data_IF_289099091084
#
_entry.id   IF_289099091084
#
_cell.length_a   1.000
_cell.length_b   1.000
_cell.length_c   1.000
_cell.angle_alpha   90.00
_cell.angle_beta   90.00
_cell.angle_gamma   90.00
#
_symmetry.space_group_name_H-M   'P 1'
#
loop_
_entity.id
_entity.type
_entity.pdbx_description
1 polymer ?
#
# COMPACT_ATOMS: atom_id res chain seq x y z
N UNK A 1 0.94 -8.31 37.15
CA UNK A 1 1.01 -7.48 36.25
C UNK A 1 2.59 -8.33 35.13
N UNK A 2 2.03 -8.42 34.06
CA UNK A 2 2.70 -9.36 33.60
C UNK A 2 3.30 -7.64 32.58
N UNK A 3 4.96 -7.95 32.68
CA UNK A 3 5.72 -7.31 32.54
C UNK A 3 5.74 -7.61 30.90
N UNK A 4 4.67 -6.69 30.15
CA UNK A 4 4.74 -6.92 27.93
C UNK A 4 6.19 -5.99 28.27
N UNK A 5 7.09 -6.79 27.38
CA UNK A 5 8.37 -6.46 26.81
C UNK A 5 8.06 -5.94 25.57
N UNK A 6 7.85 -4.71 25.18
CA UNK A 6 7.77 -4.22 23.98
C UNK A 6 9.11 -4.38 22.96
N UNK A 7 8.66 -5.43 22.23
CA UNK A 7 10.47 -5.36 21.49
C UNK A 7 10.03 -4.42 20.18
N UNK A 8 11.43 -3.68 19.93
CA UNK A 8 11.54 -2.74 18.84
C UNK A 8 12.28 -3.42 17.98
N UNK A 9 11.93 -3.93 16.57
CA UNK A 9 12.82 -4.51 15.73
C UNK A 9 12.62 -3.67 14.73
N UNK A 10 14.25 -3.47 13.61
CA UNK A 10 13.71 -2.83 12.77
C UNK A 10 14.64 -4.18 11.47
N UNK A 11 13.71 -3.94 9.99
CA UNK A 11 14.01 -5.27 9.24
C UNK A 11 12.90 -4.91 7.97
N UNK A 12 13.47 -5.61 6.73
CA UNK A 12 13.01 -5.83 5.99
C UNK A 12 11.10 -6.20 5.91
N UNK A 13 10.02 -6.02 5.64
CA UNK A 13 8.69 -7.00 5.64
C UNK A 13 8.63 -7.61 4.21
N UNK A 14 8.34 -9.15 4.04
CA UNK A 14 8.37 -10.18 3.37
C UNK A 14 7.47 -10.64 3.29
N UNK A 15 6.55 -11.03 2.24
CA UNK A 15 5.33 -11.69 2.31
C UNK A 15 5.88 -13.40 2.02
N UNK A 16 5.15 -14.16 2.68
CA UNK A 16 4.89 -15.73 2.64
C UNK A 16 3.88 -15.72 1.87
N UNK A 17 4.14 -16.98 0.62
CA UNK A 17 3.25 -17.39 -0.10
C UNK A 17 2.16 -18.57 0.73
N UNK A 18 3.45 -19.19 1.49
CA UNK A 18 3.01 -20.19 2.56
C UNK A 18 2.94 -19.82 3.74
N UNK A 19 2.12 -20.02 4.52
CA UNK A 19 2.04 -20.00 5.79
C UNK A 19 2.10 -21.12 6.76
N UNK A 20 3.48 -21.00 7.47
CA UNK A 20 4.28 -22.26 8.16
C UNK A 20 3.46 -22.35 9.51
N UNK A 21 2.74 -21.36 9.75
CA UNK A 21 1.87 -21.63 11.24
C UNK A 21 0.38 -21.82 11.41
N UNK A 22 0.16 -22.83 9.73
CA UNK A 22 -0.67 -22.85 9.89
C UNK A 22 -2.44 -22.30 10.15
N UNK A 23 -2.04 -20.87 10.18
CA UNK A 23 -2.87 -19.72 10.23
C UNK A 23 -2.37 -18.15 9.66
N UNK A 24 -3.45 -17.53 9.41
CA UNK A 24 -2.45 -15.98 8.84
C UNK A 24 -1.69 -15.30 9.89
N UNK A 25 -1.21 -15.75 10.83
CA UNK A 25 0.35 -15.18 11.29
C UNK A 25 1.55 -15.27 10.87
N UNK A 26 1.92 -16.16 9.80
CA UNK A 26 3.36 -16.10 9.47
C UNK A 26 2.83 -16.43 7.89
N UNK A 27 2.13 -15.28 7.05
CA UNK A 27 2.17 -14.67 6.08
C UNK A 27 2.85 -13.48 5.39
N UNK A 28 3.13 -13.13 6.72
CA UNK A 28 4.44 -11.79 6.85
C UNK A 28 5.69 -12.23 7.69
N UNK A 29 6.80 -12.09 7.10
CA UNK A 29 7.78 -11.76 8.37
C UNK A 29 8.81 -10.98 8.08
N UNK A 30 9.65 -10.78 8.93
CA UNK A 30 10.84 -9.51 8.71
C UNK A 30 12.26 -10.66 8.61
N UNK A 31 12.79 -9.52 8.06
CA UNK A 31 13.96 -10.24 7.20
C UNK A 31 15.19 -9.66 7.63
N UNK A 32 16.30 -9.25 8.36
CA UNK A 32 17.49 -8.36 8.16
C UNK A 32 18.12 -7.85 6.90
N UNK A 33 19.38 -7.14 6.94
CA UNK A 33 19.69 -6.46 5.50
C UNK A 33 20.93 -7.54 5.31
N UNK A 34 21.00 -8.68 5.66
CA UNK A 34 21.85 -10.00 5.28
C UNK A 34 20.47 -10.81 4.43
N UNK A 35 19.49 -10.66 4.86
CA UNK A 35 18.79 -11.59 4.39
C UNK A 35 17.91 -13.05 5.67
N UNK A 36 18.50 -12.86 6.70
CA UNK A 36 17.97 -13.52 8.15
C UNK A 36 16.99 -13.21 8.33
N UNK A 37 15.97 -14.66 8.33
CA UNK A 37 15.04 -14.19 9.23
C UNK A 37 15.22 -14.34 10.16
N UNK A 38 14.44 -12.88 10.33
CA UNK A 38 13.69 -12.37 12.20
C UNK A 38 13.12 -12.75 13.13
N UNK A 39 11.56 -12.37 12.54
CA UNK A 39 10.53 -12.84 13.25
C UNK A 39 9.67 -13.12 12.42
N UNK A 40 8.15 -14.24 12.41
CA UNK A 40 7.10 -13.77 11.92
C UNK A 40 6.50 -12.65 12.69
N UNK A 41 5.68 -11.99 11.65
CA UNK A 41 4.60 -10.61 12.13
C UNK A 41 3.87 -10.71 11.89
N UNK A 42 2.60 -10.08 12.24
CA UNK A 42 1.24 -10.18 11.99
C UNK A 42 1.06 -9.02 12.39
N UNK A 43 -0.59 -8.40 12.16
CA UNK A 43 -1.48 -7.25 12.93
C UNK A 43 -2.90 -7.92 12.48
N UNK A 44 -3.24 -8.36 13.91
CA UNK A 44 -4.62 -9.03 14.31
C UNK A 44 -5.81 -8.04 13.91
N UNK A 45 -5.27 -6.95 14.09
CA UNK A 45 -6.07 -5.88 13.47
C UNK A 45 -7.20 -5.71 12.30
N UNK A 46 -5.98 -5.94 11.14
CA UNK A 46 -5.97 -6.22 10.00
C UNK A 46 -4.91 -6.38 8.79
N UNK A 47 -4.74 -7.26 8.98
CA UNK A 47 -3.39 -7.77 8.39
C UNK A 47 -2.93 -7.14 7.17
N UNK A 48 -4.11 -6.97 6.06
CA UNK A 48 -3.56 -6.19 5.12
C UNK A 48 -2.94 -4.69 4.78
N UNK A 49 -2.99 -4.45 6.02
CA UNK A 49 -1.83 -2.90 6.30
C UNK A 49 -0.42 -3.28 6.31
N UNK A 50 -0.13 -4.75 6.10
CA UNK A 50 1.21 -5.26 5.98
C UNK A 50 1.68 -5.37 4.55
N UNK A 51 0.43 -5.56 3.40
CA UNK A 51 0.68 -5.43 1.89
C UNK A 51 1.28 -3.76 1.82
N UNK A 52 1.27 -2.45 2.34
CA UNK A 52 1.88 -1.57 1.82
C UNK A 52 3.57 -1.44 2.49
N UNK A 53 3.54 -2.08 3.39
CA UNK A 53 4.55 -2.49 3.58
C UNK A 53 5.77 -3.61 3.46
N UNK A 54 5.39 -4.33 2.01
CA UNK A 54 5.93 -5.72 1.54
C UNK A 54 7.36 -4.62 0.55
N UNK A 55 8.28 -5.34 0.82
CA UNK A 55 9.65 -5.42 0.78
C UNK A 55 10.11 -3.64 1.24
N UNK A 56 9.44 -3.42 1.92
CA UNK A 56 10.00 -1.90 2.84
C UNK A 56 10.90 -2.29 4.25
N UNK A 57 11.70 -1.43 4.39
CA UNK A 57 12.56 -1.46 5.65
C UNK A 57 11.71 -0.85 6.60
N UNK A 58 11.60 -1.25 7.97
CA UNK A 58 10.40 -0.38 9.02
C UNK A 58 10.95 -0.74 10.01
N UNK A 59 10.71 0.03 11.02
CA UNK A 59 10.71 0.07 12.21
C UNK A 59 9.69 -0.53 13.08
N UNK A 60 9.13 -1.48 13.70
CA UNK A 60 8.11 -1.99 14.34
C UNK A 60 8.28 -1.99 15.75
N UNK A 61 7.19 -1.76 16.30
CA UNK A 61 6.86 -2.05 18.03
C UNK A 61 5.55 -3.56 18.11
N UNK A 62 6.04 -4.09 18.94
CA UNK A 62 4.69 -5.09 19.10
C UNK A 62 4.95 -6.05 19.98
N UNK A 63 3.87 -7.16 20.65
CA UNK A 63 3.89 -7.96 21.63
C UNK A 63 3.96 -8.97 21.01
N UNK A 64 4.82 -10.29 21.83
CA UNK A 64 4.86 -11.91 21.15
C UNK A 64 3.56 -12.22 21.25
N UNK A 65 2.77 -13.13 19.99
CA UNK A 65 1.45 -13.42 20.06
C UNK A 65 2.05 -14.90 20.05
N UNK A 66 0.96 -16.17 20.55
CA UNK A 66 1.21 -17.34 19.95
C UNK A 66 -0.10 -17.65 19.14
N UNK A 67 0.73 -18.23 18.08
CA UNK A 67 -0.37 -18.30 16.48
C UNK A 67 -0.27 -20.14 16.82
N UNK A 68 -0.83 -21.04 15.80
CA UNK A 68 -1.05 -22.13 15.97
C UNK A 68 -0.55 -23.23 15.72
N UNK A 69 1.15 -23.03 15.45
CA UNK A 69 2.11 -23.25 15.48
C UNK A 69 3.41 -23.08 15.53
N UNK A 70 2.95 -21.75 15.30
CA UNK A 70 4.82 -20.76 15.84
C UNK A 70 4.13 -19.39 16.82
N UNK A 71 5.06 -18.77 16.63
CA UNK A 71 5.49 -17.35 17.48
C UNK A 71 5.53 -16.21 15.98
N UNK A 72 4.47 -15.07 17.03
CA UNK A 72 4.58 -13.93 15.63
C UNK A 72 4.86 -12.90 16.79
N UNK A 73 5.15 -11.65 16.21
CA UNK A 73 5.07 -10.38 16.78
C UNK A 73 3.78 -10.06 16.10
N UNK A 74 2.39 -9.35 17.24
CA UNK A 74 1.81 -8.46 16.85
C UNK A 74 1.57 -7.09 17.02
N UNK A 75 1.99 -6.57 15.90
CA UNK A 75 2.54 -5.45 15.69
C UNK A 75 1.45 -4.63 15.83
N UNK A 76 2.00 -3.24 17.52
CA UNK A 76 1.53 -2.42 17.31
C UNK A 76 1.60 -0.99 16.41
N UNK A 77 2.86 -0.74 16.15
CA UNK A 77 3.00 0.26 15.72
C UNK A 77 4.19 0.16 14.21
N UNK A 78 4.37 0.18 13.25
CA UNK A 78 5.07 0.46 12.23
C UNK A 78 5.53 1.82 11.30
N UNK A 79 6.97 1.98 10.98
CA UNK A 79 7.06 2.73 10.69
C UNK A 79 7.83 2.76 9.75
N UNK A 80 8.31 3.11 8.66
CA UNK A 80 9.26 3.41 7.59
C UNK A 80 10.48 4.21 8.43
N UNK A 81 11.75 2.79 7.69
CA UNK A 81 13.03 3.14 8.63
C UNK A 81 13.69 3.81 7.01
N UNK A 82 14.74 4.32 7.20
CA UNK A 82 15.29 5.90 6.38
C UNK A 82 16.91 5.32 6.85
N UNK A 83 17.21 4.68 7.52
CA UNK A 83 18.33 4.55 8.27
C UNK A 83 19.00 2.88 7.73
N UNK A 84 18.84 2.87 6.52
CA UNK A 84 19.54 1.11 6.43
C UNK A 84 20.97 1.32 6.24
N UNK A 85 21.96 0.20 6.57
CA UNK A 85 23.25 -0.05 6.59
C UNK A 85 23.63 0.47 4.97
N UNK A 86 22.71 -0.20 3.99
CA UNK A 86 23.25 -0.44 2.59
C UNK A 86 22.15 -0.45 1.40
N UNK A 87 21.96 1.50 1.78
CA UNK A 87 21.06 1.90 0.73
C UNK A 87 21.29 1.42 -0.87
N UNK A 88 20.08 1.70 -1.19
CA UNK A 88 20.41 0.97 -2.67
C UNK A 88 20.69 2.45 -3.69
N UNK A 89 22.04 2.18 -4.47
CA UNK A 89 22.02 3.47 -5.20
C UNK A 89 20.95 3.88 -6.65
N UNK A 90 20.00 4.65 -6.46
CA UNK A 90 19.58 5.23 -7.81
C UNK A 90 19.94 5.74 -8.73
N UNK A 91 19.92 5.89 -9.38
CA UNK A 91 20.25 6.22 -10.92
C UNK A 91 19.82 7.86 -11.02
N UNK A 92 18.97 8.18 -10.46
CA UNK A 92 17.82 9.49 -10.12
C UNK A 92 17.14 9.30 -9.22
N UNK A 93 16.79 10.74 -8.38
CA UNK A 93 16.40 10.60 -7.42
C UNK A 93 14.89 10.26 -7.09
N UNK A 94 14.30 9.01 -6.05
CA UNK A 94 12.82 8.82 -6.81
C UNK A 94 11.82 9.94 -6.75
N UNK A 95 12.20 11.09 -6.07
CA UNK A 95 11.28 12.32 -6.02
C UNK A 95 10.99 13.05 -6.96
N UNK A 96 12.11 13.26 -7.39
CA UNK A 96 12.27 13.80 -8.79
C UNK A 96 11.26 12.80 -10.17
N UNK A 97 11.59 11.78 -10.37
CA UNK A 97 10.64 10.50 -11.38
C UNK A 97 9.43 10.65 -11.08
N UNK A 98 8.92 10.65 -9.61
CA UNK A 98 7.85 10.44 -9.38
C UNK A 98 6.65 11.61 -8.75
N UNK A 99 5.66 11.80 -9.08
CA UNK A 99 4.17 12.33 -8.54
C UNK A 99 3.55 12.14 -8.21
N UNK A 100 2.93 12.55 -6.82
CA UNK A 100 1.29 12.32 -6.00
C UNK A 100 0.29 13.16 -6.62
N UNK A 101 -0.15 12.87 -7.59
CA UNK A 101 -0.67 13.50 -8.45
C UNK A 101 -2.24 13.83 -7.23
N UNK A 102 -2.62 12.30 -6.87
CA UNK A 102 -4.17 12.90 -5.78
C UNK A 102 -3.68 13.94 -5.16
N UNK A 103 -2.26 13.80 -4.72
CA UNK A 103 -2.48 15.01 -3.13
C UNK A 103 -0.71 15.55 -3.66
N UNK A 104 -1.33 16.78 -4.73
CA UNK A 104 0.02 17.80 -5.22
C UNK A 104 0.65 18.49 -3.79
N UNK A 105 -0.32 18.77 -2.61
CA UNK A 105 0.49 19.29 -1.59
C UNK A 105 1.24 18.28 -1.17
N UNK A 106 1.19 16.85 -0.94
CA UNK A 106 2.26 15.69 -0.29
C UNK A 106 3.36 16.29 -0.42
N UNK A 107 4.19 16.38 0.76
CA UNK A 107 6.17 16.48 0.28
C UNK A 107 6.53 14.67 0.61
N UNK A 108 6.93 14.83 -0.83
CA UNK A 108 8.12 13.53 -1.26
C UNK A 108 9.25 13.64 -0.62
N UNK A 109 9.69 12.33 0.58
CA UNK A 109 10.70 12.01 1.00
C UNK A 109 11.51 10.80 0.15
N UNK A 110 12.26 10.87 -0.26
CA UNK A 110 13.44 9.53 -1.13
C UNK A 110 13.55 8.43 0.29
N UNK A 111 13.56 7.27 -0.16
CA UNK A 111 13.76 6.52 0.48
C UNK A 111 14.66 5.23 -0.05
N UNK A 112 15.84 4.83 0.10
CA UNK A 112 16.78 3.86 -0.55
C UNK A 112 17.00 2.38 0.08
N UNK A 113 16.04 2.33 0.84
CA UNK A 113 16.11 1.08 1.75
C UNK A 113 15.62 0.35 1.13
N UNK A 114 16.09 -0.79 0.40
CA UNK A 114 15.55 -2.11 -0.19
C UNK A 114 15.00 -1.58 -1.49
N UNK A 115 14.79 -0.35 -2.06
CA UNK A 115 14.66 0.28 -3.40
C UNK A 115 14.79 1.30 -3.13
N UNK A 116 14.42 1.96 -4.88
CA UNK A 116 14.36 3.42 -4.70
C UNK A 116 12.50 4.23 -4.95
N UNK A 117 12.75 4.44 -3.52
CA UNK A 117 11.17 4.51 -3.24
C UNK A 117 11.43 6.02 -3.08
N UNK A 118 9.11 7.09 -3.44
CA UNK A 118 9.07 8.17 -3.15
C UNK A 118 8.00 7.89 -2.17
N UNK A 119 8.33 8.54 -1.14
CA UNK A 119 7.42 8.36 0.16
C UNK A 119 6.66 9.45 -0.05
N UNK A 120 5.35 9.56 0.25
CA UNK A 120 4.75 11.29 0.16
C UNK A 120 4.12 11.25 2.03
N UNK A 121 4.13 12.30 2.48
CA UNK A 121 3.54 12.36 3.14
C UNK A 121 2.97 13.85 3.51
N UNK A 122 1.70 13.70 3.76
CA UNK A 122 0.66 14.86 4.35
C UNK A 122 0.52 15.12 5.70
N UNK A 123 0.53 16.31 6.11
CA UNK A 123 0.53 16.88 7.36
C UNK A 123 1.46 15.75 8.11
N UNK A 124 2.21 15.38 8.07
CA UNK A 124 3.30 14.24 8.52
C UNK A 124 2.66 12.59 9.16
N UNK A 125 2.03 12.51 8.24
CA UNK A 125 1.08 11.52 8.16
C UNK A 125 1.64 10.52 6.35
N UNK A 126 2.23 9.13 6.51
CA UNK A 126 2.68 8.52 4.85
C UNK A 126 1.09 8.45 4.57
N UNK A 127 1.19 8.49 3.04
CA UNK A 127 -0.01 8.65 2.48
C UNK A 127 0.30 7.57 1.41
N UNK A 128 -0.50 6.73 0.59
CA UNK A 128 -0.53 6.41 -0.04
C UNK A 128 -0.87 6.85 -1.71
N UNK A 129 0.22 7.23 -2.77
CA UNK A 129 0.18 7.94 -3.25
C UNK A 129 0.05 6.93 -4.89
N UNK A 130 -0.60 5.70 -4.78
CA UNK A 130 -0.69 4.98 -5.73
C UNK A 130 -1.91 5.15 -6.29
N UNK A 131 -1.97 5.36 -7.56
CA UNK A 131 -3.51 5.46 -8.11
C UNK A 131 -3.72 3.94 -8.32
N UNK A 132 -4.15 3.05 -7.08
CA UNK A 132 -5.34 2.37 -6.86
C UNK A 132 -6.10 3.15 -6.91
N UNK A 133 -6.90 4.08 -8.20
CA UNK A 133 -8.12 4.49 -7.88
C UNK A 133 -9.29 3.62 -7.20
N UNK A 134 -9.27 4.13 -6.31
CA UNK A 134 -10.59 3.66 -5.57
C UNK A 134 -11.50 4.03 -6.69
N UNK A 135 -11.92 2.48 -7.28
CA UNK A 135 -13.14 2.35 -8.63
C UNK A 135 -13.87 3.36 -8.19
N UNK A 136 -13.89 4.79 -8.46
CA UNK A 136 -14.83 5.65 -8.29
C UNK A 136 -15.96 5.16 -8.84
N UNK A 137 -17.33 4.77 -8.02
CA UNK A 137 -18.48 4.37 -8.51
C UNK A 137 -19.17 5.24 -9.36
N UNK A 138 -19.37 5.02 -10.51
CA UNK A 138 -19.96 5.76 -11.26
C UNK A 138 -21.86 5.45 -11.56
N UNK A 139 -21.89 4.58 -11.11
CA UNK A 139 -23.33 3.96 -10.57
C UNK A 139 -24.18 5.37 -10.28
N UNK A 140 -25.38 5.46 -11.13
CA UNK A 140 -26.17 6.66 -11.07
C UNK A 140 -25.23 7.98 -11.45
N UNK A 141 -24.89 7.94 -12.04
CA UNK A 141 -23.97 9.04 -12.68
C UNK A 141 -24.46 9.47 -13.51
N UNK A 142 -25.06 10.09 -14.40
CA UNK A 142 -25.76 10.81 -15.77
C UNK A 142 -24.47 11.61 -16.63
N UNK A 143 -23.94 10.77 -17.69
CA UNK A 143 -23.03 11.31 -18.50
C UNK A 143 -23.69 12.34 -19.98
N UNK A 144 -25.23 11.95 -19.91
CA UNK A 144 -25.71 12.55 -20.88
C UNK A 144 -26.29 11.37 -21.80
N UNK A 145 -27.41 11.60 -23.31
CA UNK A 145 -27.43 10.65 -23.86
C UNK A 145 -27.11 10.17 -25.19
N UNK A 146 -25.72 10.75 -25.33
CA UNK A 146 -24.90 10.37 -26.35
C UNK A 146 -24.50 9.11 -26.48
N UNK A 147 -24.36 8.13 -27.80
CA UNK A 147 -23.67 7.14 -27.73
C UNK A 147 -22.22 7.00 -27.73
N UNK A 148 -21.54 8.05 -27.51
CA UNK A 148 -20.24 8.26 -27.61
C UNK A 148 -19.42 7.05 -26.04
N UNK A 149 -18.40 6.26 -26.73
CA UNK A 149 -17.75 5.35 -25.79
C UNK A 149 -17.26 6.38 -25.19
N UNK A 150 -17.57 6.69 -23.61
CA UNK A 150 -16.55 7.32 -22.56
C UNK A 150 -14.83 6.23 -22.30
N UNK A 151 -15.69 5.29 -21.97
CA UNK A 151 -14.27 4.50 -21.40
C UNK A 151 -14.97 3.42 -20.27
N UNK A 152 -14.24 2.37 -19.82
CA UNK A 152 -14.80 1.08 -18.77
C UNK A 152 -14.65 2.36 -17.50
N UNK A 153 -15.78 1.74 -16.35
CA UNK A 153 -15.85 2.79 -15.43
C UNK A 153 -16.06 1.14 -14.23
N UNK A 154 -16.23 1.63 -13.11
CA UNK A 154 -16.98 0.71 -12.28
C UNK A 154 -18.14 1.03 -11.85
N UNK A 155 -18.83 0.40 -12.00
CA UNK A 155 -20.96 0.42 -11.77
C UNK A 155 -21.19 -0.68 -11.35
N UNK A 156 -21.99 -0.89 -10.33
CA UNK A 156 -22.41 -1.92 -9.09
C UNK A 156 -21.82 -2.93 -8.88
N UNK A 157 -20.46 -2.44 -8.55
CA UNK A 157 -19.01 -4.14 -8.09
C UNK A 157 -19.02 -4.42 -9.21
N UNK A 158 -18.85 -3.99 -11.06
CA UNK A 158 -18.80 -4.31 -12.17
C UNK A 158 -17.64 -3.70 -12.76
N UNK A 159 -17.24 -3.71 -13.76
CA UNK A 159 -16.36 -3.12 -14.50
C UNK A 159 -17.62 -3.36 -16.00
N UNK A 160 -17.77 -2.12 -16.38
CA UNK A 160 -19.00 -1.84 -17.73
C UNK A 160 -18.51 -0.39 -18.28
N UNK A 161 -18.91 -0.65 -19.85
CA UNK A 161 -18.47 0.29 -21.36
C UNK A 161 -19.89 0.99 -20.62
N UNK A 162 -19.14 2.50 -20.24
CA UNK A 162 -20.30 3.45 -20.36
C UNK A 162 -19.84 4.35 -21.10
N UNK A 163 -21.14 4.75 -21.83
CA UNK A 163 -21.29 5.99 -23.09
C UNK A 163 -22.00 6.74 -22.17
N UNK A 164 -21.54 8.32 -23.16
CA UNK A 164 -22.25 9.54 -22.53
C UNK A 164 -21.66 10.87 -23.39
N UNK A 165 -21.74 11.85 -22.97
CA UNK A 165 -21.68 13.04 -24.31
C UNK A 165 -20.18 13.67 -23.38
N UNK A 166 -19.86 13.50 -22.38
CA UNK A 166 -18.55 13.98 -21.89
C UNK A 166 -18.38 13.33 -20.72
N UNK A 167 -17.31 13.47 -20.29
CA UNK A 167 -16.80 12.63 -18.50
C UNK A 167 -17.04 13.62 -17.55
N UNK A 168 -17.77 14.55 -17.60
CA UNK A 168 -18.41 15.93 -16.78
C UNK A 168 -19.31 15.83 -16.62
N UNK A 169 -19.71 15.58 -15.34
CA UNK A 169 -21.29 15.04 -15.25
C UNK A 169 -21.54 16.25 -13.55
N UNK A 170 -22.67 16.99 -13.66
CA UNK A 170 -23.04 17.62 -12.25
C UNK A 170 -21.90 18.52 -11.92
N UNK A 171 -21.02 18.94 -12.65
CA UNK A 171 -19.90 19.88 -12.57
C UNK A 171 -18.61 19.12 -12.35
N UNK A 172 -18.57 17.79 -11.81
CA UNK A 172 -17.50 17.38 -11.51
C UNK A 172 -16.77 16.10 -12.90
N UNK A 173 -15.56 16.24 -12.61
CA UNK A 173 -14.67 15.44 -14.30
C UNK A 173 -14.29 14.54 -13.82
N UNK A 174 -15.08 13.35 -14.18
CA UNK A 174 -14.67 11.92 -14.01
C UNK A 174 -14.03 11.27 -15.12
N UNK A 175 -13.15 12.28 -15.71
CA UNK A 175 -12.04 11.37 -16.66
C UNK A 175 -10.98 10.36 -16.30
N UNK A 176 -10.35 10.65 -14.78
CA UNK A 176 -9.73 10.16 -14.10
C UNK A 176 -10.13 8.52 -13.76
N UNK A 177 -11.92 8.15 -13.87
CA UNK A 177 -12.42 7.01 -13.08
C UNK A 177 -12.58 6.03 -14.32
N UNK A 178 -12.37 6.50 -15.48
CA UNK A 178 -12.58 5.82 -16.65
C UNK A 178 -10.80 4.62 -16.65
N UNK A 179 -11.30 3.76 -17.19
CA UNK A 179 -10.79 2.96 -17.70
C UNK A 179 -9.78 2.27 -19.08
N UNK A 180 -8.97 2.02 -19.53
CA UNK A 180 -8.45 2.31 -21.12
C UNK A 180 -8.84 0.46 -21.40
N UNK A 181 -8.92 -0.45 -20.55
CA UNK A 181 -9.18 -1.95 -20.76
C UNK A 181 -10.39 -2.68 -19.64
N UNK A 182 -10.95 -3.79 -19.66
CA UNK A 182 -11.25 -4.28 -18.37
C UNK A 182 -10.55 -4.95 -17.18
N UNK A 183 -9.30 -5.34 -17.93
CA UNK A 183 -8.26 -5.65 -17.11
C UNK A 183 -7.57 -4.45 -16.19
N UNK A 184 -7.86 -3.49 -16.58
CA UNK A 184 -7.00 -2.51 -15.89
C UNK A 184 -8.32 -2.01 -15.12
N UNK A 185 -9.75 -1.95 -15.12
CA UNK A 185 -10.63 -2.00 -13.95
C UNK A 185 -10.91 -2.65 -12.83
#
# INVERSE_FOLDING_TARGET
>A
MLSTTLFAITGYVRFSEVSVCMDNCSIYYLEDENGEFLSWITYLDSIEILDNYNDRFVDIEGDTVQCVECEAIDITSIMLSYECQTPVNCFVDPCVVSECTSFPAAECIPNYCGGCWADYYLNGELITCDLTMDCVDLTGIDFGLCTMALGIGWVNDNCETISGCDWVADSVDYTAAFFNSMDDC
#
